data_IF_787770572835
#
_entry.id   IF_787770572835
#
_cell.length_a   1.000
_cell.length_b   1.000
_cell.length_c   1.000
_cell.angle_alpha   90.00
_cell.angle_beta   90.00
_cell.angle_gamma   90.00
#
_symmetry.space_group_name_H-M   'P 1'
#
loop_
_entity.id
_entity.type
_entity.pdbx_description
1 polymer ?
#
# COMPACT_ATOMS: atom_id res chain seq x y z
N UNK A 1 -62.44 -38.97 -34.11
CA UNK A 1 -63.27 -38.69 -35.68
C UNK A 1 -63.31 -37.62 -36.25
N UNK A 2 -62.73 -37.15 -37.62
CA UNK A 2 -63.02 -36.93 -38.67
C UNK A 2 -62.45 -36.24 -39.40
N UNK A 3 -62.31 -36.76 -40.38
CA UNK A 3 -61.36 -37.13 -41.70
C UNK A 3 -61.41 -35.49 -42.42
N UNK A 4 -59.48 -35.43 -42.73
CA UNK A 4 -59.71 -34.24 -43.57
C UNK A 4 -59.00 -34.83 -45.08
N UNK A 5 -59.36 -34.33 -46.18
CA UNK A 5 -59.02 -34.81 -47.19
C UNK A 5 -57.94 -33.82 -48.07
N UNK A 6 -57.38 -34.37 -48.78
CA UNK A 6 -55.62 -33.95 -49.30
C UNK A 6 -56.28 -33.22 -50.86
N UNK A 7 -55.47 -32.61 -50.84
CA UNK A 7 -55.93 -31.17 -52.22
C UNK A 7 -54.53 -31.62 -52.83
N UNK A 8 -54.24 -32.44 -53.79
CA UNK A 8 -53.01 -32.19 -54.76
C UNK A 8 -53.44 -31.39 -56.10
N UNK A 9 -52.38 -29.88 -56.01
CA UNK A 9 -52.07 -29.35 -56.83
C UNK A 9 -51.29 -29.30 -57.48
N UNK A 10 -51.46 -30.10 -59.24
CA UNK A 10 -50.08 -30.36 -59.90
C UNK A 10 -49.76 -28.74 -60.58
N UNK A 11 -48.94 -28.56 -60.78
CA UNK A 11 -48.04 -26.96 -61.35
C UNK A 11 -47.03 -27.77 -62.42
N UNK A 12 -47.55 -27.40 -63.60
CA UNK A 12 -46.72 -27.63 -64.68
C UNK A 12 -45.62 -26.49 -64.78
N UNK A 13 -44.66 -27.37 -65.13
CA UNK A 13 -43.67 -26.48 -65.78
C UNK A 13 -43.42 -26.40 -67.30
N UNK A 14 -43.37 -24.89 -67.35
CA UNK A 14 -43.32 -24.38 -68.72
C UNK A 14 -42.08 -23.59 -69.03
N UNK A 15 -41.13 -24.28 -69.66
CA UNK A 15 -39.48 -23.72 -69.94
C UNK A 15 -39.76 -22.48 -70.56
N UNK A 16 -39.40 -21.41 -69.77
CA UNK A 16 -38.83 -20.26 -70.42
C UNK A 16 -37.09 -19.84 -70.27
N UNK A 17 -36.96 -19.92 -71.74
CA UNK A 17 -35.19 -19.81 -71.52
C UNK A 17 -34.76 -18.41 -72.18
N UNK A 18 -35.06 -17.45 -71.48
CA UNK A 18 -34.57 -15.86 -70.91
C UNK A 18 -33.04 -16.18 -71.19
N UNK A 19 -32.17 -15.87 -71.91
CA UNK A 19 -31.13 -15.46 -72.38
C UNK A 19 -30.70 -13.75 -71.23
N UNK A 20 -30.26 -14.11 -70.06
CA UNK A 20 -29.70 -13.05 -69.98
C UNK A 20 -28.30 -12.65 -69.87
N UNK A 21 -28.02 -11.18 -71.06
CA UNK A 21 -26.99 -10.45 -71.08
C UNK A 21 -26.52 -9.98 -69.97
N UNK A 22 -25.29 -10.66 -69.66
CA UNK A 22 -24.34 -10.43 -68.19
C UNK A 22 -23.92 -8.81 -69.07
N UNK A 23 -24.36 -7.90 -68.40
CA UNK A 23 -23.72 -6.74 -68.35
C UNK A 23 -21.96 -6.97 -67.73
N UNK A 24 -21.59 -6.61 -68.05
CA UNK A 24 -19.63 -6.80 -67.75
C UNK A 24 -19.72 -5.30 -66.60
N UNK A 25 -20.45 -5.75 -65.41
CA UNK A 25 -20.21 -4.43 -64.60
C UNK A 25 -18.41 -4.72 -64.60
N UNK A 26 -17.04 -3.89 -64.85
CA UNK A 26 -16.62 -3.42 -64.51
C UNK A 26 -15.93 -2.97 -63.20
N UNK A 27 -16.32 -3.96 -62.07
CA UNK A 27 -15.84 -3.70 -60.54
C UNK A 27 -14.10 -3.46 -60.56
N UNK A 28 -14.16 -2.01 -61.32
CA UNK A 28 -12.70 -1.43 -60.47
C UNK A 28 -12.50 -1.94 -58.69
N UNK A 29 -11.69 -3.11 -58.72
CA UNK A 29 -11.52 -3.37 -57.39
C UNK A 29 -10.66 -2.11 -57.15
N UNK A 30 -11.25 -1.35 -56.06
CA UNK A 30 -10.12 -0.66 -55.39
C UNK A 30 -9.77 -1.11 -54.47
N UNK A 31 -7.74 -1.22 -55.03
CA UNK A 31 -6.93 -1.57 -54.47
C UNK A 31 -6.81 -1.20 -52.67
N UNK A 32 -7.80 -1.37 -51.52
CA UNK A 32 -7.30 -0.86 -50.62
C UNK A 32 -5.57 -1.72 -50.14
N UNK A 33 -4.95 -0.36 -50.18
CA UNK A 33 -3.48 -1.03 -49.86
C UNK A 33 -3.44 -1.65 -48.39
N UNK A 34 -3.38 -3.02 -49.24
CA UNK A 34 -2.45 -4.19 -47.79
C UNK A 34 -1.67 -3.17 -47.10
N UNK A 35 -2.34 -2.57 -45.71
CA UNK A 35 -1.19 -2.51 -44.54
C UNK A 35 -0.40 -3.54 -44.61
N UNK A 36 0.83 -3.33 -45.17
CA UNK A 36 1.75 -4.16 -44.22
C UNK A 36 2.20 -3.90 -43.40
N UNK A 37 1.03 -4.63 -42.07
CA UNK A 37 1.75 -4.78 -41.23
C UNK A 37 3.07 -5.74 -40.53
N UNK A 38 4.13 -5.00 -39.93
CA UNK A 38 4.99 -5.72 -39.29
C UNK A 38 4.55 -6.10 -37.78
N UNK A 39 4.27 -7.82 -37.72
CA UNK A 39 3.76 -8.10 -36.11
C UNK A 39 5.50 -8.26 -35.63
N UNK A 40 5.52 -7.41 -34.75
CA UNK A 40 7.18 -7.47 -33.41
C UNK A 40 6.25 -8.22 -32.07
N UNK A 41 7.40 -9.11 -31.56
CA UNK A 41 7.74 -8.61 -30.17
C UNK A 41 7.97 -8.15 -29.37
N UNK A 42 7.22 -7.42 -28.24
CA UNK A 42 7.76 -6.62 -27.50
C UNK A 42 6.89 -6.16 -26.08
N UNK A 43 7.99 -5.85 -25.53
CA UNK A 43 7.18 -5.60 -23.91
C UNK A 43 6.82 -3.87 -23.64
N UNK A 44 5.17 -3.70 -23.25
CA UNK A 44 5.39 -2.50 -22.84
C UNK A 44 5.85 -2.66 -21.50
N UNK A 45 6.27 -1.30 -21.32
CA UNK A 45 6.78 -1.32 -19.68
C UNK A 45 6.95 0.54 -19.78
N UNK A 46 6.20 1.44 -18.17
CA UNK A 46 6.70 2.15 -18.22
C UNK A 46 7.70 3.19 -18.70
N UNK A 47 7.56 4.28 -19.98
CA UNK A 47 8.55 5.00 -19.98
C UNK A 47 9.21 6.51 -18.54
N UNK A 48 9.53 5.48 -17.62
CA UNK A 48 9.91 5.86 -16.50
C UNK A 48 10.34 4.60 -15.28
N UNK A 49 10.68 5.18 -13.85
CA UNK A 49 11.54 4.58 -13.14
C UNK A 49 10.50 3.63 -12.43
N UNK A 50 10.78 2.37 -12.84
CA UNK A 50 10.31 1.03 -12.02
C UNK A 50 10.39 1.15 -10.86
N UNK A 51 9.46 0.91 -9.41
CA UNK A 51 9.95 0.73 -8.39
C UNK A 51 9.57 0.14 -7.35
N UNK A 52 10.32 -1.39 -6.87
CA UNK A 52 9.92 -1.98 -6.47
C UNK A 52 9.87 -1.86 -4.81
N UNK A 53 8.64 -2.12 -4.65
CA UNK A 53 8.52 -1.75 -2.73
C UNK A 53 8.49 -2.91 -1.92
N UNK A 54 9.59 -3.21 -0.98
CA UNK A 54 9.48 -4.01 -0.20
C UNK A 54 8.82 -3.87 1.49
N UNK A 55 8.71 -4.80 2.31
CA UNK A 55 8.60 -4.56 3.28
C UNK A 55 9.28 -4.52 4.54
N UNK A 56 9.34 -3.57 5.27
CA UNK A 56 10.59 -3.63 6.15
C UNK A 56 10.90 -4.77 6.76
N UNK A 57 12.20 -4.86 6.75
CA UNK A 57 12.89 -6.13 7.33
C UNK A 57 12.39 -5.94 9.57
N UNK A 58 12.43 -6.67 9.50
CA UNK A 58 12.21 -7.01 11.00
C UNK A 58 13.80 -7.06 12.20
N UNK A 59 13.98 -6.65 13.09
CA UNK A 59 15.37 -6.75 13.91
C UNK A 59 15.73 -7.78 13.97
N UNK A 60 15.40 -9.12 13.63
CA UNK A 60 15.18 -10.23 13.51
C UNK A 60 15.68 -10.80 11.91
N UNK A 61 15.99 -9.88 11.19
CA UNK A 61 16.08 -10.16 9.71
C UNK A 61 14.79 -10.87 8.97
N UNK A 62 13.89 -11.33 9.64
CA UNK A 62 12.56 -12.05 9.26
C UNK A 62 11.85 -10.60 8.19
N UNK A 63 10.95 -10.23 7.14
CA UNK A 63 9.44 -9.49 6.66
C UNK A 63 8.52 -9.97 7.48
N UNK A 64 8.09 -9.00 7.72
CA UNK A 64 6.81 -9.45 8.47
C UNK A 64 5.45 -9.89 7.24
N UNK A 65 4.61 -10.40 7.67
CA UNK A 65 3.68 -10.84 6.93
C UNK A 65 2.08 -9.66 6.46
N UNK A 66 1.63 -9.49 5.41
CA UNK A 66 1.41 -8.81 4.75
C UNK A 66 -0.38 -9.15 5.28
N UNK A 67 -0.86 -8.53 6.27
CA UNK A 67 -2.63 -8.46 6.43
C UNK A 67 -3.52 -7.91 5.70
N UNK A 68 -3.19 -6.66 5.24
CA UNK A 68 -4.25 -5.92 4.14
C UNK A 68 -3.43 -5.12 2.81
N UNK A 69 -4.02 -5.22 1.76
CA UNK A 69 -4.13 -5.16 1.13
C UNK A 69 -4.48 -4.15 0.22
N UNK A 70 -4.57 -2.82 0.00
CA UNK A 70 -5.76 -2.23 -0.40
C UNK A 70 -5.45 -1.29 -1.72
N UNK A 71 -4.90 -1.93 -2.70
CA UNK A 71 -4.62 -1.59 -3.82
C UNK A 71 -4.50 -3.24 -5.03
N UNK A 72 -4.94 -2.67 -6.14
CA UNK A 72 -5.12 -4.02 -6.94
C UNK A 72 -3.93 -3.51 -8.46
N UNK A 73 -3.69 -4.42 -8.94
CA UNK A 73 -2.69 -4.15 -10.62
C UNK A 73 -3.46 -3.00 -10.95
N UNK A 74 -3.28 -2.06 -11.95
CA UNK A 74 -3.54 -1.20 -13.07
C UNK A 74 -4.06 -0.02 -11.87
N UNK A 75 -4.23 0.10 -10.49
CA UNK A 75 -4.43 1.14 -9.74
C UNK A 75 -3.81 2.31 -10.08
N UNK A 76 -3.75 3.89 -9.71
CA UNK A 76 -3.38 4.22 -9.81
C UNK A 76 -3.45 5.15 -8.36
N UNK A 77 -2.30 5.31 -7.98
CA UNK A 77 -2.10 5.83 -6.46
C UNK A 77 -0.80 7.26 -6.25
N UNK A 78 -1.52 7.98 -5.53
CA UNK A 78 -0.85 9.01 -5.15
C UNK A 78 0.23 9.15 -4.14
N UNK A 79 1.27 9.88 -4.20
CA UNK A 79 1.95 9.97 -2.89
C UNK A 79 2.36 10.12 -1.67
N UNK A 80 2.13 8.58 -0.66
CA UNK A 80 2.23 8.76 0.62
C UNK A 80 0.61 8.09 0.99
N UNK A 81 -0.38 6.83 -0.26
CA UNK A 81 -1.12 6.38 0.25
C UNK A 81 -0.87 5.31 0.42
N UNK A 82 -1.39 4.56 1.91
CA UNK A 82 -1.59 3.04 2.13
C UNK A 82 -1.72 2.27 0.84
N UNK A 83 -0.75 1.54 0.82
CA UNK A 83 -1.09 0.43 0.06
C UNK A 83 -1.12 -0.89 0.37
N UNK A 84 -0.19 -1.29 1.67
CA UNK A 84 -0.21 -2.39 2.45
C UNK A 84 -0.18 -2.11 3.65
N UNK A 85 -0.52 -3.56 4.79
CA UNK A 85 -0.24 -2.90 6.11
C UNK A 85 0.12 -4.73 6.31
N UNK A 86 0.94 -4.83 7.95
CA UNK A 86 1.97 -5.47 8.34
C UNK A 86 1.60 -6.46 9.79
N UNK A 87 1.47 -7.34 9.85
CA UNK A 87 1.11 -8.17 11.22
C UNK A 87 1.72 -7.34 12.24
N UNK A 88 2.72 -6.82 12.19
CA UNK A 88 3.30 -6.34 13.09
C UNK A 88 2.66 -4.85 14.11
N UNK A 89 1.74 -4.29 13.33
CA UNK A 89 1.19 -3.03 13.64
C UNK A 89 0.68 -2.93 14.69
N UNK A 90 -0.62 -4.33 15.06
CA UNK A 90 -1.41 -3.97 16.07
C UNK A 90 -0.52 -4.11 17.13
N UNK A 91 0.44 -4.91 17.15
CA UNK A 91 1.29 -5.08 18.84
C UNK A 91 1.70 -3.51 18.74
N UNK A 92 2.51 -2.78 18.06
CA UNK A 92 3.25 -1.71 17.97
C UNK A 92 2.19 -0.58 18.47
N UNK A 93 1.25 -0.67 18.22
CA UNK A 93 0.31 0.38 18.24
C UNK A 93 0.01 -0.45 20.36
N UNK A 94 -0.04 -1.27 20.38
CA UNK A 94 -0.32 -1.58 22.10
C UNK A 94 0.84 -0.75 22.67
N UNK A 95 1.77 -1.86 22.17
CA UNK A 95 2.95 -1.06 22.96
C UNK A 95 3.61 0.50 22.90
N UNK A 96 3.06 1.91 21.93
CA UNK A 96 2.87 2.63 21.83
C UNK A 96 1.83 2.74 23.20
N UNK A 97 0.78 2.62 23.40
CA UNK A 97 -0.31 2.40 24.07
C UNK A 97 0.32 2.33 25.76
N UNK A 98 0.83 1.46 25.82
CA UNK A 98 1.58 0.99 26.99
C UNK A 98 2.54 2.47 27.24
N UNK A 99 3.87 3.01 26.29
CA UNK A 99 4.66 3.91 26.68
C UNK A 99 4.29 5.27 26.98
N UNK A 100 2.85 5.43 26.16
CA UNK A 100 2.25 6.52 26.60
C UNK A 100 1.64 6.92 28.05
N UNK A 101 0.78 5.69 28.65
CA UNK A 101 0.64 5.28 30.25
C UNK A 101 1.91 5.76 31.00
N UNK A 102 3.36 4.98 30.50
CA UNK A 102 4.55 4.94 31.55
C UNK A 102 4.79 6.36 31.11
N UNK A 103 4.43 7.25 30.54
CA UNK A 103 5.04 8.50 29.94
C UNK A 103 3.90 9.34 31.35
N UNK A 104 2.84 9.30 30.97
CA UNK A 104 1.90 9.89 31.89
C UNK A 104 2.33 9.63 33.77
N UNK A 105 2.44 8.34 33.83
CA UNK A 105 2.74 7.99 35.08
C UNK A 105 3.98 8.80 35.81
N UNK A 106 5.45 8.63 35.01
CA UNK A 106 6.31 9.40 35.10
C UNK A 106 6.13 10.82 35.26
N UNK A 107 5.36 11.77 34.20
CA UNK A 107 4.59 13.40 35.25
C UNK A 107 4.23 13.33 36.28
N UNK A 108 3.29 12.94 36.31
CA UNK A 108 3.03 12.67 37.98
C UNK A 108 3.78 12.21 38.94
N UNK A 109 4.56 11.23 38.84
CA UNK A 109 5.81 11.10 39.76
C UNK A 109 6.47 12.49 39.89
N UNK A 110 7.05 12.99 38.73
CA UNK A 110 8.02 14.26 38.61
C UNK A 110 7.49 15.67 39.58
N UNK A 111 6.23 15.56 39.24
CA UNK A 111 5.39 16.59 39.51
C UNK A 111 5.02 16.41 40.90
N UNK A 112 4.87 15.06 41.64
CA UNK A 112 5.09 14.63 42.92
C UNK A 112 6.16 15.44 44.17
N UNK A 113 7.29 14.59 42.93
CA UNK A 113 8.56 14.81 43.71
C UNK A 113 9.10 16.65 43.37
N UNK A 114 8.45 17.09 42.57
CA UNK A 114 8.60 18.39 42.65
C UNK A 114 8.36 19.05 44.03
N UNK A 115 6.80 18.92 44.02
CA UNK A 115 6.01 19.83 45.15
C UNK A 115 6.62 19.09 46.56
N UNK A 116 7.13 17.99 46.65
CA UNK A 116 7.99 17.23 47.85
C UNK A 116 8.92 18.30 48.41
N UNK A 117 9.78 18.38 47.37
CA UNK A 117 11.35 19.02 46.86
C UNK A 117 10.82 20.39 47.08
N UNK A 118 9.75 21.21 47.07
CA UNK A 118 9.46 22.76 47.47
C UNK A 118 8.86 22.64 48.91
N UNK A 119 7.96 21.74 48.93
CA UNK A 119 8.42 21.72 50.84
C UNK A 119 9.33 21.67 51.56
N UNK A 120 10.27 20.89 51.00
CA UNK A 120 11.52 20.03 52.24
C UNK A 120 12.42 21.51 52.24
N UNK A 121 12.68 22.80 51.25
CA UNK A 121 13.06 23.30 50.68
C UNK A 121 12.75 24.96 51.79
N UNK A 122 11.51 24.80 51.94
CA UNK A 122 10.61 25.79 52.87
C UNK A 122 10.97 25.17 54.41
N UNK A 123 10.99 24.13 54.73
CA UNK A 123 11.46 23.25 56.38
C UNK A 123 12.70 23.00 56.41
N UNK A 124 13.80 23.35 55.44
CA UNK A 124 15.67 23.98 55.57
C UNK A 124 15.46 25.38 56.29
N UNK A 125 14.40 26.19 55.44
CA UNK A 125 14.87 27.93 55.30
C UNK A 125 14.52 27.98 57.12
N UNK A 126 13.84 26.62 57.44
CA UNK A 126 13.28 27.04 59.29
C UNK A 126 14.37 26.32 60.15
N UNK A 127 15.65 25.59 59.64
CA UNK A 127 16.31 24.84 60.33
C UNK A 127 16.12 23.14 60.60
N UNK A 128 14.72 22.79 60.02
CA UNK A 128 13.91 21.66 60.20
C UNK A 128 14.72 20.50 59.73
N UNK A 129 15.68 20.68 58.05
CA UNK A 129 15.79 19.21 58.10
C UNK A 129 17.41 19.72 57.30
N UNK A 130 18.33 18.79 57.08
CA UNK A 130 19.22 18.68 56.43
C UNK A 130 20.05 18.98 55.04
N UNK A 131 20.94 19.70 54.86
CA UNK A 131 21.03 19.84 53.13
C UNK A 131 21.27 18.76 52.26
N UNK A 132 21.86 17.70 53.24
CA UNK A 132 22.64 16.43 52.50
C UNK A 132 21.00 15.88 51.81
N UNK A 133 19.69 15.70 52.94
CA UNK A 133 18.54 15.21 52.48
C UNK A 133 17.97 15.80 50.96
N UNK A 134 17.95 17.57 51.15
CA UNK A 134 17.63 17.90 50.18
C UNK A 134 18.29 17.79 48.94
N UNK A 135 19.80 17.78 48.59
CA UNK A 135 20.56 17.25 47.73
C UNK A 135 20.08 15.67 47.29
N UNK A 136 19.66 14.99 48.39
CA UNK A 136 19.60 13.59 47.31
C UNK A 136 18.05 13.17 46.89
N UNK A 137 17.09 14.28 47.29
CA UNK A 137 15.85 14.56 46.76
C UNK A 137 16.21 15.08 45.42
N UNK A 138 16.71 16.11 44.96
CA UNK A 138 17.22 16.59 44.10
C UNK A 138 17.55 15.75 43.47
N UNK A 139 18.79 14.54 43.66
CA UNK A 139 18.73 13.76 42.76
C UNK A 139 18.20 12.98 42.25
N UNK A 140 17.51 12.50 43.41
CA UNK A 140 15.96 11.47 42.88
C UNK A 140 14.93 11.79 41.55
N UNK A 141 15.25 13.57 41.82
CA UNK A 141 13.89 14.07 40.69
C UNK A 141 15.12 14.26 39.49
N UNK A 142 16.08 14.30 39.66
CA UNK A 142 16.99 14.53 38.40
C UNK A 142 16.72 13.04 37.48
N UNK A 143 17.01 12.01 38.38
CA UNK A 143 16.70 10.62 37.74
C UNK A 143 15.59 10.57 37.25
N UNK A 144 14.14 10.77 37.95
CA UNK A 144 13.42 10.72 37.01
C UNK A 144 12.86 11.76 36.00
N UNK A 145 13.91 12.73 36.04
CA UNK A 145 13.55 13.59 34.56
C UNK A 145 14.43 12.89 33.02
N UNK A 146 15.58 12.41 33.63
CA UNK A 146 16.57 11.79 32.82
C UNK A 146 15.46 10.12 32.38
N UNK A 147 15.09 9.66 32.99
CA UNK A 147 14.09 8.33 32.50
C UNK A 147 13.54 8.29 31.86
N UNK A 148 12.22 9.99 31.86
CA UNK A 148 11.55 10.62 31.17
C UNK A 148 12.04 10.27 29.24
N UNK A 149 13.22 11.44 29.62
CA UNK A 149 14.06 11.48 28.34
C UNK A 149 14.30 10.14 27.66
N UNK A 150 14.57 9.06 28.26
CA UNK A 150 14.70 8.01 27.92
C UNK A 150 13.23 7.03 27.00
N UNK A 151 12.15 7.51 27.88
CA UNK A 151 10.80 6.81 28.16
C UNK A 151 10.35 7.82 26.29
N UNK A 152 10.51 9.04 25.94
CA UNK A 152 10.50 9.70 25.07
C UNK A 152 10.86 9.28 23.34
N UNK A 153 12.21 8.80 24.00
CA UNK A 153 13.24 8.70 23.24
C UNK A 153 12.65 6.78 22.46
N UNK A 154 12.19 6.55 23.72
CA UNK A 154 11.45 4.85 23.18
C UNK A 154 10.46 4.85 22.74
N UNK A 155 9.44 5.81 22.80
CA UNK A 155 8.00 6.40 21.95
C UNK A 155 8.31 6.61 20.74
N UNK A 156 9.17 7.28 20.44
CA UNK A 156 9.50 7.79 19.36
C UNK A 156 10.11 6.96 18.39
N UNK A 157 10.76 5.98 19.14
CA UNK A 157 11.32 4.87 17.99
C UNK A 157 9.75 4.06 17.83
N UNK A 158 8.97 3.88 18.67
CA UNK A 158 7.74 2.91 18.59
C UNK A 158 6.76 3.84 16.95
N UNK A 159 6.97 4.92 17.46
CA UNK A 159 6.28 5.63 16.29
C UNK A 159 7.03 5.63 14.84
N UNK A 160 8.50 5.55 15.02
CA UNK A 160 8.86 5.20 13.52
C UNK A 160 8.18 3.49 12.74
N UNK A 161 8.58 2.98 13.86
CA UNK A 161 8.10 1.28 13.74
C UNK A 161 6.85 1.00 13.09
N UNK A 162 5.63 1.95 14.27
CA UNK A 162 4.72 1.91 13.48
C UNK A 162 4.31 2.65 12.39
N UNK A 163 4.98 4.38 11.45
CA UNK A 163 4.99 4.01 10.03
C UNK A 163 5.29 3.10 9.36
N UNK A 164 6.32 2.61 9.66
CA UNK A 164 6.95 1.39 8.66
C UNK A 164 6.26 0.32 8.88
N UNK A 165 5.07 0.09 9.77
CA UNK A 165 4.35 -1.33 9.75
C UNK A 165 3.49 -1.07 8.15
N UNK A 166 2.80 0.08 7.60
CA UNK A 166 2.52 0.32 6.86
C UNK A 166 3.14 0.89 5.29
N UNK A 167 3.16 -0.13 4.50
CA UNK A 167 3.78 0.33 3.01
C UNK A 167 3.00 1.42 2.31
N UNK A 168 3.59 2.68 2.11
CA UNK A 168 3.26 3.75 1.61
C UNK A 168 3.77 3.96 0.39
N UNK A 169 3.06 4.79 -0.96
CA UNK A 169 3.47 5.07 -2.22
C UNK A 169 5.00 6.18 -1.73
N UNK A 170 5.95 6.21 -2.22
CA UNK A 170 7.07 6.86 -2.54
C UNK A 170 6.57 7.55 -3.65
N UNK A 171 6.09 7.56 -4.62
CA UNK A 171 5.62 8.75 -5.82
C UNK A 171 4.10 8.38 -6.40
N UNK A 172 3.82 9.62 -6.72
CA UNK A 172 2.43 9.08 -7.50
C UNK A 172 2.46 8.19 -9.00
N UNK A 173 1.79 7.52 -9.05
CA UNK A 173 2.18 6.48 -10.44
C UNK A 173 0.61 4.80 -10.12
N UNK A 174 0.91 4.05 -11.10
CA UNK A 174 0.65 2.93 -11.00
C UNK A 174 0.73 1.57 -10.55
N UNK A 175 0.09 0.84 -9.81
CA UNK A 175 0.46 -0.51 -9.53
C UNK A 175 0.89 -1.20 -10.61
N UNK A 176 1.59 -2.10 -11.15
CA UNK A 176 2.14 -2.58 -12.06
C UNK A 176 2.02 -4.18 -11.82
N UNK A 177 2.46 -4.54 -10.63
CA UNK A 177 2.53 -6.05 -10.31
C UNK A 177 2.62 -5.71 -8.70
N UNK A 178 1.54 -6.77 -8.17
CA UNK A 178 1.67 -7.66 -6.96
C UNK A 178 2.51 -8.68 -6.66
N UNK A 179 3.19 -8.76 -5.91
CA UNK A 179 4.20 -9.89 -5.81
C UNK A 179 4.28 -10.76 -4.53
N UNK A 180 3.36 -9.91 -3.55
CA UNK A 180 2.90 -10.90 -2.39
C UNK A 180 1.59 -10.85 -2.50
N UNK A 181 1.17 -11.48 -1.27
CA UNK A 181 -1.00 -12.01 -1.15
C UNK A 181 -0.87 -11.76 0.24
N UNK A 182 -1.89 -11.22 0.37
CA UNK A 182 -2.34 -11.25 1.59
C UNK A 182 -2.30 -12.82 2.17
N UNK A 183 -1.71 -12.12 3.80
CA UNK A 183 -1.31 -13.64 4.12
C UNK A 183 0.17 -14.37 4.30
N UNK A 184 1.20 -13.84 3.56
CA UNK A 184 1.96 -14.12 3.52
C UNK A 184 3.15 -13.06 3.71
N UNK A 185 4.09 -14.02 3.52
CA UNK A 185 5.89 -12.80 4.14
C UNK A 185 5.83 -12.52 2.40
N UNK A 186 6.39 -11.53 2.39
CA UNK A 186 7.16 -10.45 1.36
C UNK A 186 8.50 -11.15 0.98
N UNK A 187 9.06 -11.52 -0.24
CA UNK A 187 10.39 -12.14 -0.25
C UNK A 187 11.63 -11.25 -0.79
N UNK A 188 12.50 -11.32 -1.61
CA UNK A 188 13.37 -10.64 -2.34
C UNK A 188 12.72 -9.92 -3.23
N UNK A 189 11.45 -9.91 -3.74
CA UNK A 189 10.52 -9.28 -5.04
C UNK A 189 10.04 -8.26 -4.90
N UNK A 190 10.24 -8.19 -3.09
CA UNK A 190 9.27 -7.32 -2.84
C UNK A 190 7.66 -7.25 -2.52
N UNK A 191 6.76 -6.15 -2.05
CA UNK A 191 5.26 -6.53 -2.17
C UNK A 191 4.99 -6.05 -3.41
N UNK A 192 4.94 -5.33 -4.16
CA UNK A 192 4.77 -4.56 -5.09
C UNK A 192 5.47 -4.28 -5.62
N UNK A 193 5.52 -3.66 -7.28
CA UNK A 193 6.12 -2.96 -8.28
C UNK A 193 5.28 -1.73 -8.71
N UNK A 194 5.64 -0.53 -8.16
CA UNK A 194 5.03 1.11 -8.95
C UNK A 194 5.56 1.82 -10.03
N UNK A 195 4.70 2.43 -11.37
CA UNK A 195 5.75 2.64 -12.21
C UNK A 195 5.03 4.58 -11.83
N UNK A 196 6.10 5.35 -12.18
CA UNK A 196 5.84 6.57 -12.14
C UNK A 196 5.39 7.60 -13.46
N UNK A 197 5.50 6.97 -14.59
CA UNK A 197 4.55 7.83 -15.83
C UNK A 197 2.81 7.31 -16.35
N UNK A 198 2.82 8.32 -17.02
CA UNK A 198 1.63 7.96 -17.94
C UNK A 198 1.96 7.81 -19.34
N UNK A 199 3.56 7.55 -19.77
CA UNK A 199 3.69 7.22 -20.64
C UNK A 199 4.41 5.80 -20.71
N UNK A 200 4.31 5.02 -21.82
CA UNK A 200 4.62 3.49 -21.96
C UNK A 200 5.44 3.50 -23.74
N UNK A 201 6.59 2.90 -22.74
CA UNK A 201 7.73 2.84 -23.68
C UNK A 201 7.48 1.28 -24.24
N UNK A 202 7.43 1.15 -25.39
CA UNK A 202 7.67 -0.29 -26.01
C UNK A 202 9.24 -0.63 -26.38
N UNK A 203 9.10 -1.82 -26.13
CA UNK A 203 11.18 -2.40 -25.89
C UNK A 203 10.87 -3.79 -27.19
N UNK A 204 10.82 -3.27 -28.36
CA UNK A 204 10.79 -4.78 -29.38
C UNK A 204 12.09 -5.30 -29.72
N UNK A 205 11.82 -6.57 -29.27
CA UNK A 205 13.29 -7.46 -29.54
C UNK A 205 13.02 -7.94 -31.16
#
# INVERSE_FOLDING_TARGET
LILSPFLFINFSCSNEKKSREYENLNLEQDIVPSLKGVAALGQLSPAGEVRKLASPVSQFGTFPRVIELFVKEGDYVEKNTVLATFENREKLKSDLQKKEYLLETNDLEISLKEDQLKRFKLAIDKNAYSEIQFSQRKDELLKLKKQKIINLADRKAILIDLSNSQLRSPINGYILSINTRVGERSNSEGVLDIGASQNMEATIE
#
